data_IF_096060627202
#
_entry.id   IF_096060627202
#
_cell.length_a   1.000
_cell.length_b   1.000
_cell.length_c   1.000
_cell.angle_alpha   90.00
_cell.angle_beta   90.00
_cell.angle_gamma   90.00
#
_symmetry.space_group_name_H-M   'P 1'
#
loop_
_entity.id
_entity.type
_entity.pdbx_description
1 polymer ?
#
# COMPACT_ATOMS: atom_id res chain seq x y z
N UNK A 1 1.61 20.38 9.31
CA UNK A 1 1.77 19.96 7.73
C UNK A 1 2.39 18.45 7.72
N UNK A 2 3.64 17.63 8.96
CA UNK A 2 3.49 16.25 9.35
C UNK A 2 2.31 15.18 9.15
N UNK A 3 1.28 15.80 9.60
CA UNK A 3 0.19 15.06 10.13
C UNK A 3 -0.65 14.33 9.32
N UNK A 4 -1.03 15.27 7.81
CA UNK A 4 -2.02 14.64 6.91
C UNK A 4 -0.82 13.63 6.02
N UNK A 5 0.28 13.72 5.48
CA UNK A 5 0.97 12.35 4.90
C UNK A 5 0.67 10.85 5.56
N UNK A 6 0.87 11.05 6.96
CA UNK A 6 0.72 9.73 8.01
C UNK A 6 -0.36 9.60 7.79
N UNK A 7 -1.39 9.79 7.69
CA UNK A 7 -2.71 9.85 7.84
C UNK A 7 -3.01 9.40 6.57
N UNK A 8 -2.58 9.91 5.31
CA UNK A 8 -3.29 9.09 3.93
C UNK A 8 -2.20 7.66 3.57
N UNK A 9 -0.99 7.62 4.20
CA UNK A 9 -0.29 6.49 4.40
C UNK A 9 -1.29 5.45 5.16
N UNK A 10 -1.84 5.43 6.05
CA UNK A 10 -2.59 5.33 7.07
C UNK A 10 -3.35 4.23 6.49
N UNK A 11 -5.04 5.30 5.65
CA UNK A 11 -5.15 5.04 4.43
C UNK A 11 -5.28 4.20 3.69
N UNK A 12 -4.02 3.98 2.97
CA UNK A 12 -3.56 3.29 2.01
C UNK A 12 -3.90 2.31 2.43
N UNK A 13 -2.74 2.18 3.83
CA UNK A 13 -2.57 0.69 4.41
C UNK A 13 -3.61 -0.17 4.50
N UNK A 14 -4.47 0.65 5.48
CA UNK A 14 -6.09 -0.11 5.52
C UNK A 14 -6.23 -0.43 4.53
N UNK A 15 -6.44 -0.04 3.16
CA UNK A 15 -7.13 -0.12 1.71
C UNK A 15 -6.59 -1.32 1.39
N UNK A 16 -5.41 -1.59 1.50
CA UNK A 16 -4.19 -2.75 1.08
C UNK A 16 -4.97 -4.15 2.06
N UNK A 17 -4.98 -3.68 3.61
CA UNK A 17 -4.69 -5.18 4.80
C UNK A 17 -5.75 -5.93 4.01
N UNK A 18 -7.37 -6.10 3.57
CA UNK A 18 -7.76 -7.21 3.11
C UNK A 18 -6.80 -8.03 1.87
N UNK A 19 -6.04 -7.32 1.10
CA UNK A 19 -5.75 -8.26 -0.03
C UNK A 19 -4.58 -8.77 0.69
N UNK A 20 -3.58 -8.04 1.48
CA UNK A 20 -2.29 -8.35 2.41
C UNK A 20 -2.88 -10.03 3.09
N UNK A 21 -3.79 -9.52 3.48
CA UNK A 21 -4.44 -11.13 4.21
C UNK A 21 -4.31 -11.97 3.69
N UNK A 22 -5.53 -11.36 2.56
CA UNK A 22 -5.64 -12.49 1.47
C UNK A 22 -4.20 -13.27 0.97
N UNK A 23 -3.68 -13.07 0.66
CA UNK A 23 -1.87 -13.31 0.08
C UNK A 23 -1.04 -14.30 0.88
N UNK A 24 -1.17 -13.43 2.16
CA UNK A 24 -0.70 -14.28 3.41
C UNK A 24 -1.11 -15.84 3.83
N UNK A 25 -2.46 -15.86 3.68
CA UNK A 25 -2.90 -17.23 3.67
C UNK A 25 -2.37 -17.87 2.71
N UNK A 26 -1.55 -17.79 2.31
CA UNK A 26 -1.10 -19.14 0.76
C UNK A 26 0.59 -19.09 1.90
N UNK A 27 1.17 -18.46 2.80
CA UNK A 27 2.25 -18.41 3.89
C UNK A 27 1.97 -19.65 4.81
N UNK A 28 3.07 -19.81 5.76
CA UNK A 28 3.14 -20.32 6.63
C UNK A 28 3.05 -19.24 8.16
N UNK A 29 2.00 -19.97 8.57
CA UNK A 29 0.97 -19.47 9.87
C UNK A 29 2.42 -18.70 10.64
N UNK A 30 3.59 -19.20 10.84
CA UNK A 30 4.47 -18.85 11.62
C UNK A 30 4.75 -17.14 11.30
N UNK A 31 5.20 -17.24 9.59
CA UNK A 31 5.41 -15.86 8.92
C UNK A 31 4.46 -14.79 8.50
N UNK A 32 3.31 -15.42 8.52
CA UNK A 32 2.56 -14.19 8.40
C UNK A 32 2.66 -12.79 8.73
N UNK A 33 2.70 -13.04 10.21
CA UNK A 33 2.64 -11.62 10.95
C UNK A 33 4.02 -11.02 10.57
N UNK A 34 5.20 -11.19 10.43
CA UNK A 34 6.63 -10.93 10.39
C UNK A 34 6.40 -10.33 8.14
N UNK A 35 6.08 -11.11 7.00
CA UNK A 35 5.67 -10.39 6.43
C UNK A 35 4.29 -9.88 6.36
N UNK A 36 3.71 -9.65 7.07
CA UNK A 36 2.46 -8.12 6.78
C UNK A 36 2.91 -7.24 7.39
N UNK A 37 3.82 -7.12 8.28
CA UNK A 37 4.80 -6.04 8.57
C UNK A 37 5.75 -5.75 7.62
N UNK A 38 6.68 -6.72 7.07
CA UNK A 38 7.29 -5.86 5.97
C UNK A 38 6.89 -5.69 4.57
N UNK A 39 5.43 -6.12 4.35
CA UNK A 39 4.37 -5.32 3.14
C UNK A 39 4.03 -4.12 3.76
N UNK A 40 3.27 -3.77 4.64
CA UNK A 40 3.21 -2.77 5.15
C UNK A 40 4.76 -1.67 5.18
N UNK A 41 5.75 -1.80 6.04
CA UNK A 41 6.65 -1.41 5.82
C UNK A 41 7.15 -0.77 4.45
N UNK A 42 7.52 -1.69 3.46
CA UNK A 42 7.51 -1.29 1.98
C UNK A 42 6.61 -0.61 1.31
N UNK A 43 5.38 -0.78 1.49
CA UNK A 43 4.17 0.41 0.94
C UNK A 43 4.49 1.33 1.20
N UNK A 44 4.84 1.98 2.80
CA UNK A 44 5.14 3.17 3.39
C UNK A 44 6.45 3.95 2.52
N UNK A 45 7.38 3.10 2.38
CA UNK A 45 8.79 2.97 1.66
C UNK A 45 8.26 4.03 0.50
N UNK A 46 7.91 2.92 -0.51
CA UNK A 46 7.51 3.24 -1.44
C UNK A 46 6.70 4.71 -1.73
N UNK A 47 5.77 4.84 -1.23
CA UNK A 47 4.87 5.97 -0.81
C UNK A 47 5.95 7.44 -0.80
N UNK A 48 6.88 7.16 0.36
CA UNK A 48 7.64 8.44 0.86
C UNK A 48 9.08 8.87 -0.53
N UNK A 49 9.08 7.58 -1.22
CA UNK A 49 9.91 7.58 -2.03
C UNK A 49 9.77 7.91 -3.38
N UNK A 50 8.49 7.82 -3.81
CA UNK A 50 8.13 7.66 -5.18
C UNK A 50 7.36 9.19 -5.19
N UNK A 51 7.29 9.83 -6.25
CA UNK A 51 6.17 10.83 -7.36
C UNK A 51 5.67 9.87 -7.83
N UNK A 52 3.95 9.73 -7.39
CA UNK A 52 3.13 8.94 -8.56
C UNK A 52 2.53 10.29 -9.46
N UNK A 53 3.38 9.70 -10.41
CA UNK A 53 2.43 10.42 -11.69
C UNK A 53 1.06 10.42 -11.97
N UNK A 54 0.40 11.31 -12.09
CA UNK A 54 -0.90 11.15 -11.90
C UNK A 54 -1.36 9.94 -13.48
N UNK A 55 -1.92 8.88 -12.92
CA UNK A 55 -2.11 7.97 -13.93
C UNK A 55 -3.23 8.26 -14.43
N UNK A 56 -3.25 8.11 -16.09
CA UNK A 56 -4.19 8.45 -17.11
C UNK A 56 -5.55 8.22 -16.78
N UNK A 57 -6.28 9.18 -16.97
CA UNK A 57 -8.07 8.77 -16.61
C UNK A 57 -8.50 8.14 -17.51
N UNK A 58 -9.15 7.53 -17.37
CA UNK A 58 -10.33 6.84 -18.66
C UNK A 58 -10.65 7.95 -19.63
N UNK A 59 -10.40 9.21 -19.25
CA UNK A 59 -11.18 10.06 -20.57
C UNK A 59 -9.81 10.27 -21.27
N UNK A 60 -8.47 10.52 -20.80
CA UNK A 60 -7.40 10.35 -21.89
C UNK A 60 -6.95 9.71 -22.63
N UNK A 61 -7.68 8.77 -23.03
CA UNK A 61 -7.40 7.63 -24.08
C UNK A 61 -8.75 7.51 -24.81
N UNK A 62 -9.48 9.03 -25.28
CA UNK A 62 -10.38 9.46 -26.29
C UNK A 62 -10.07 10.86 -26.87
N UNK A 63 -8.97 11.67 -26.31
CA UNK A 63 -8.75 12.56 -26.71
C UNK A 63 -7.42 12.44 -27.99
#
# INVERSE_FOLDING_TARGET
MENNYNEEALMIIENFTPKIKQCLHQTSYQEREDLEQEIKLKIIEKLAKQEFNDTPSFWDFFI
#
